data_IF_139567562304
#
_entry.id   IF_139567562304
#
_cell.length_a   1.000
_cell.length_b   1.000
_cell.length_c   1.000
_cell.angle_alpha   90.00
_cell.angle_beta   90.00
_cell.angle_gamma   90.00
#
_symmetry.space_group_name_H-M   'P 1'
#
loop_
_entity.id
_entity.type
_entity.pdbx_description
1 polymer ?
#
# COMPACT_ATOMS: atom_id res chain seq x y z
N UNK A 1 23.04 8.23 21.76
CA UNK A 1 23.13 7.19 20.97
C UNK A 1 21.82 7.30 19.70
N UNK A 2 22.30 8.06 19.05
CA UNK A 2 21.17 9.50 17.70
C UNK A 2 21.96 7.96 16.78
N UNK A 3 20.32 7.28 15.98
CA UNK A 3 20.07 6.18 14.46
C UNK A 3 20.72 7.62 13.93
N UNK A 4 21.57 6.47 13.18
CA UNK A 4 21.90 7.13 11.64
C UNK A 4 20.25 7.28 10.67
N UNK A 5 20.90 8.44 10.07
CA UNK A 5 19.42 8.54 8.72
C UNK A 5 19.70 8.03 7.81
N UNK A 6 18.58 6.95 7.53
CA UNK A 6 18.23 6.02 6.63
C UNK A 6 18.12 7.50 5.19
N UNK A 7 19.30 7.57 4.53
CA UNK A 7 19.03 8.18 3.12
C UNK A 7 19.84 7.45 2.21
N UNK A 8 19.11 6.43 1.82
CA UNK A 8 19.72 5.74 0.45
C UNK A 8 18.72 6.18 -0.63
N UNK A 9 18.97 7.14 -0.89
CA UNK A 9 18.61 7.93 -2.35
C UNK A 9 18.88 6.39 -3.35
N UNK A 10 18.01 5.75 -3.56
CA UNK A 10 17.75 4.77 -5.00
C UNK A 10 17.73 5.46 -5.99
N UNK A 11 18.99 5.29 -6.51
CA UNK A 11 19.08 6.11 -7.85
C UNK A 11 17.77 5.63 -8.55
N UNK A 12 16.86 6.39 -9.29
CA UNK A 12 16.57 6.06 -10.21
C UNK A 12 16.84 5.29 -11.19
N UNK A 13 16.46 4.27 -12.17
CA UNK A 13 17.20 3.73 -12.84
C UNK A 13 17.57 4.94 -14.05
N UNK A 14 18.64 5.20 -14.34
CA UNK A 14 19.03 6.18 -15.29
C UNK A 14 18.14 5.89 -16.50
N UNK A 15 17.61 4.93 -16.74
CA UNK A 15 16.73 4.52 -18.14
C UNK A 15 15.34 3.83 -17.50
N UNK A 16 14.16 5.03 -18.12
CA UNK A 16 12.98 4.60 -18.20
C UNK A 16 12.61 3.38 -18.63
N UNK A 17 13.63 2.87 -20.10
CA UNK A 17 12.94 1.76 -20.83
C UNK A 17 13.61 0.49 -19.63
N UNK A 18 14.56 0.20 -19.01
CA UNK A 18 14.74 -0.76 -18.10
C UNK A 18 13.62 -0.86 -16.66
N UNK A 19 12.91 0.54 -16.59
CA UNK A 19 11.79 0.15 -15.58
C UNK A 19 10.52 -0.29 -15.98
N UNK A 20 10.71 -0.04 -17.16
CA UNK A 20 9.07 -0.29 -17.92
C UNK A 20 9.37 -1.84 -18.41
N UNK A 21 10.74 -2.19 -18.76
CA UNK A 21 10.91 -3.35 -18.48
C UNK A 21 10.33 -4.47 -17.74
N UNK A 22 11.34 -3.98 -16.45
CA UNK A 22 10.62 -4.93 -15.57
C UNK A 22 9.50 -4.94 -14.92
N UNK A 23 8.64 -3.35 -14.90
CA UNK A 23 7.15 -3.50 -15.05
C UNK A 23 6.35 -4.63 -15.81
N UNK A 24 6.63 -4.31 -17.21
CA UNK A 24 6.25 -5.77 -17.90
C UNK A 24 6.27 -7.00 -17.55
N UNK A 25 7.60 -7.05 -17.79
CA UNK A 25 7.67 -8.39 -16.91
C UNK A 25 7.09 -9.11 -15.46
N UNK A 26 6.58 -8.20 -14.26
CA UNK A 26 6.00 -8.62 -13.33
C UNK A 26 4.76 -8.95 -13.43
N UNK A 27 3.67 -7.89 -14.57
CA UNK A 27 2.71 -8.25 -15.15
C UNK A 27 2.33 -9.67 -16.04
N UNK A 28 3.11 -10.12 -16.67
CA UNK A 28 3.24 -11.33 -17.37
C UNK A 28 3.65 -12.68 -16.83
N UNK A 29 4.19 -12.37 -15.75
CA UNK A 29 4.85 -13.50 -14.53
C UNK A 29 3.24 -13.39 -13.57
N UNK A 30 2.37 -12.62 -13.48
CA UNK A 30 1.23 -12.43 -13.13
C UNK A 30 -0.26 -12.97 -13.76
N UNK A 31 0.14 -13.06 -15.23
CA UNK A 31 -0.86 -13.25 -16.49
C UNK A 31 -0.61 -15.06 -16.40
N UNK A 32 0.98 -15.30 -16.56
CA UNK A 32 1.19 -16.63 -16.29
C UNK A 32 1.07 -17.16 -15.17
N UNK A 33 0.75 -17.03 -13.85
CA UNK A 33 0.49 -17.20 -12.77
C UNK A 33 -1.15 -17.65 -12.82
N UNK A 34 -2.12 -16.47 -13.49
CA UNK A 34 -3.49 -17.08 -13.89
C UNK A 34 -3.73 -18.09 -14.55
N UNK A 35 -3.09 -18.02 -15.63
CA UNK A 35 -3.22 -19.13 -16.30
C UNK A 35 -2.98 -20.31 -16.02
N UNK A 36 -1.83 -20.84 -14.96
CA UNK A 36 -1.07 -22.44 -15.05
C UNK A 36 -2.10 -22.64 -13.71
N UNK A 37 -2.76 -21.81 -13.03
CA UNK A 37 -3.71 -22.25 -12.26
C UNK A 37 -5.39 -21.93 -11.80
N UNK A 38 -5.37 -21.75 -13.63
CA UNK A 38 -7.31 -21.63 -13.87
C UNK A 38 -7.63 -20.15 -13.74
N UNK A 39 -7.14 -19.42 -13.15
CA UNK A 39 -7.49 -18.02 -12.75
C UNK A 39 -8.27 -17.66 -13.78
N UNK A 40 -9.45 -16.76 -13.55
CA UNK A 40 -9.87 -15.55 -14.75
C UNK A 40 -8.64 -14.58 -14.60
N UNK A 41 -8.61 -13.95 -15.92
CA UNK A 41 -7.63 -13.30 -16.79
C UNK A 41 -7.62 -11.73 -15.54
N UNK A 42 -6.71 -11.04 -15.31
CA UNK A 42 -7.21 -10.09 -14.39
C UNK A 42 -7.88 -10.06 -13.00
N UNK A 43 -7.69 -11.55 -12.66
CA UNK A 43 -8.09 -11.51 -11.25
C UNK A 43 -7.36 -11.60 -9.85
N UNK A 44 -6.21 -11.25 -10.40
CA UNK A 44 -5.12 -10.74 -9.47
C UNK A 44 -4.33 -9.11 -9.88
N UNK A 45 -4.44 -8.60 -9.04
CA UNK A 45 -4.31 -7.00 -8.99
C UNK A 45 -2.87 -6.65 -8.09
N UNK A 46 -2.08 -5.94 -8.91
CA UNK A 46 -0.68 -5.47 -8.74
C UNK A 46 -0.76 -4.18 -8.12
N UNK A 47 0.25 -4.05 -6.87
CA UNK A 47 0.60 -3.13 -6.32
C UNK A 47 1.71 -2.90 -6.14
N UNK A 48 1.82 -1.81 -6.76
CA UNK A 48 3.67 -1.62 -6.63
C UNK A 48 3.96 -0.69 -5.68
N UNK A 49 4.74 -0.97 -4.79
CA UNK A 49 5.36 -0.70 -3.61
C UNK A 49 6.25 0.21 -4.22
N UNK A 50 6.20 1.82 -3.78
CA UNK A 50 6.66 2.84 -4.07
C UNK A 50 7.61 3.32 -2.75
N UNK A 51 7.48 2.44 -1.49
CA UNK A 51 8.28 3.17 -0.46
C UNK A 51 9.75 3.69 -1.06
N UNK A 52 10.77 4.62 -0.37
CA UNK A 52 12.04 5.14 -0.84
C UNK A 52 12.36 4.98 -2.38
N UNK A 53 11.13 5.10 -3.15
CA UNK A 53 11.38 5.83 -4.64
C UNK A 53 10.50 7.08 -4.39
N UNK A 54 11.38 7.57 -5.30
CA UNK A 54 11.24 9.49 -5.46
C UNK A 54 9.77 9.48 -7.05
N UNK A 55 8.73 10.60 -6.49
CA UNK A 55 8.02 11.08 -7.27
C UNK A 55 7.97 10.98 -8.73
N UNK A 56 9.03 10.82 -9.65
CA UNK A 56 9.22 10.80 -11.10
C UNK A 56 9.26 9.31 -11.21
N UNK A 57 9.86 8.11 -10.23
CA UNK A 57 9.47 6.77 -10.56
C UNK A 57 7.78 6.31 -10.68
N UNK A 58 7.31 6.92 -9.40
CA UNK A 58 6.43 6.89 -9.84
C UNK A 58 5.41 7.17 -10.86
N UNK A 59 5.59 8.48 -11.32
CA UNK A 59 4.85 8.85 -12.75
C UNK A 59 5.30 7.94 -13.69
N UNK A 60 6.80 7.86 -14.04
CA UNK A 60 6.93 6.81 -15.35
C UNK A 60 6.14 5.36 -15.11
N UNK A 61 5.98 4.48 -13.93
CA UNK A 61 5.20 3.80 -13.82
C UNK A 61 3.71 3.88 -13.99
N UNK A 62 3.12 4.87 -13.77
CA UNK A 62 1.97 5.50 -13.94
C UNK A 62 1.57 5.84 -15.15
N UNK A 63 2.30 6.39 -15.75
CA UNK A 63 2.26 6.23 -17.59
C UNK A 63 2.26 5.44 -18.06
N UNK A 64 2.14 4.06 -17.63
CA UNK A 64 2.31 2.78 -18.38
C UNK A 64 1.26 1.63 -18.09
N UNK A 65 0.33 2.49 -17.04
CA UNK A 65 -1.25 1.85 -16.57
C UNK A 65 -1.00 1.24 -15.05
N UNK A 66 0.00 1.14 -14.79
CA UNK A 66 -0.31 1.31 -13.06
C UNK A 66 -1.15 2.60 -12.40
N UNK A 67 -1.99 2.08 -11.64
CA UNK A 67 -3.04 2.69 -10.71
C UNK A 67 -2.49 2.62 -9.01
N UNK A 68 -2.54 1.56 -8.84
CA UNK A 68 -2.27 0.73 -7.36
C UNK A 68 -0.82 1.03 -7.27
N UNK A 69 -0.57 2.31 -5.60
CA UNK A 69 0.89 1.87 -5.41
C UNK A 69 0.45 2.18 -4.01
N UNK A 70 1.74 0.82 -3.18
CA UNK A 70 1.83 1.25 -1.77
C UNK A 70 2.97 1.12 -1.31
N UNK A 71 2.20 2.09 0.29
CA UNK A 71 3.30 2.91 1.23
C UNK A 71 3.25 2.07 2.56
N UNK A 72 4.79 2.37 3.01
CA UNK A 72 4.52 2.24 4.60
C UNK A 72 5.12 2.79 5.42
N UNK A 73 5.51 4.23 4.81
CA UNK A 73 5.76 5.55 5.70
C UNK A 73 4.96 6.78 5.28
N UNK A 74 4.05 7.19 6.30
CA UNK A 74 3.06 7.65 6.05
C UNK A 74 3.70 9.29 5.73
N UNK A 75 4.64 9.62 6.47
CA UNK A 75 5.06 11.16 5.92
C UNK A 75 5.53 11.49 4.44
N UNK A 76 6.20 10.34 3.94
CA UNK A 76 6.90 10.41 2.91
C UNK A 76 5.83 10.09 2.00
N UNK A 77 4.95 9.37 2.12
CA UNK A 77 3.52 8.71 1.46
C UNK A 77 2.56 9.97 1.23
N UNK A 78 2.68 11.30 2.11
CA UNK A 78 1.54 12.22 2.24
C UNK A 78 2.55 13.43 1.45
N UNK A 79 4.03 13.44 1.39
CA UNK A 79 4.55 14.41 0.67
C UNK A 79 4.66 14.06 -1.06
N UNK A 80 4.34 12.97 -1.37
CA UNK A 80 4.44 11.97 -2.19
C UNK A 80 3.00 12.33 -3.06
N UNK A 81 2.11 11.98 -1.89
CA UNK A 81 -0.14 12.17 -2.50
C UNK A 81 -0.03 13.95 -3.03
N UNK A 82 0.74 14.84 -2.18
CA UNK A 82 0.64 16.27 -2.61
C UNK A 82 1.37 16.68 -3.55
N UNK A 83 2.90 15.94 -3.79
CA UNK A 83 3.27 16.11 -5.47
C UNK A 83 2.67 15.98 -6.43
N UNK A 84 2.07 14.19 -6.35
CA UNK A 84 1.21 13.71 -7.64
C UNK A 84 0.04 14.41 -7.56
N UNK A 85 -0.77 14.97 -6.76
CA UNK A 85 -1.89 16.08 -6.58
C UNK A 85 -3.05 14.75 -7.50
N UNK A 86 -3.67 15.50 -8.02
CA UNK A 86 -5.09 14.90 -9.00
C UNK A 86 -5.10 13.96 -9.99
N UNK A 87 -3.86 13.16 -10.39
CA UNK A 87 -3.43 11.93 -11.26
C UNK A 87 -4.59 10.86 -10.27
N UNK A 88 -5.01 9.62 -11.37
CA UNK A 88 -6.17 8.79 -10.66
C UNK A 88 -5.41 7.40 -10.00
N UNK A 89 -4.74 7.91 -9.39
CA UNK A 89 -3.90 7.35 -8.23
C UNK A 89 -4.42 6.58 -7.16
N UNK A 90 -4.28 5.07 -7.05
CA UNK A 90 -4.91 4.27 -5.63
C UNK A 90 -3.92 4.60 -4.70
N UNK A 91 -4.13 5.25 -3.59
CA UNK A 91 -3.16 4.81 -2.52
C UNK A 91 -3.09 3.54 -1.23
N UNK A 92 -2.37 2.86 -1.69
CA UNK A 92 -2.58 1.58 -0.18
C UNK A 92 -1.40 1.91 0.70
N UNK A 93 -1.83 1.73 1.98
CA UNK A 93 -1.47 1.98 3.23
C UNK A 93 -0.99 0.51 3.77
N UNK A 94 0.09 0.33 3.89
CA UNK A 94 0.64 -1.15 4.27
C UNK A 94 1.80 -1.02 4.75
N UNK A 95 1.87 0.31 5.88
CA UNK A 95 2.27 -0.06 6.78
C UNK A 95 2.00 -0.12 7.89
N UNK A 96 2.55 0.14 9.40
CA UNK A 96 1.90 -0.62 10.76
C UNK A 96 1.06 0.86 11.25
N UNK A 97 0.27 0.59 11.47
CA UNK A 97 -0.96 1.92 11.64
C UNK A 97 -0.52 2.27 13.28
N UNK A 98 0.02 3.72 13.39
CA UNK A 98 0.10 4.41 14.68
C UNK A 98 -1.03 5.14 15.34
N UNK A 99 -1.69 5.00 16.47
CA UNK A 99 -2.64 5.83 16.99
C UNK A 99 -3.08 7.05 16.87
N UNK A 100 -2.01 8.02 16.68
CA UNK A 100 -1.84 9.15 16.58
C UNK A 100 -1.59 9.67 15.23
N UNK A 101 -1.32 8.65 14.51
CA UNK A 101 -1.48 8.64 12.98
C UNK A 101 -2.55 8.32 11.58
N UNK A 102 -3.78 8.01 12.56
CA UNK A 102 -4.89 7.46 11.97
C UNK A 102 -5.68 8.29 11.32
N UNK A 103 -5.58 9.69 11.75
CA UNK A 103 -6.11 10.99 11.04
C UNK A 103 -5.72 11.24 9.51
N UNK A 104 -4.74 11.21 9.56
CA UNK A 104 -3.78 11.16 8.44
C UNK A 104 -3.88 10.10 7.29
N UNK A 105 -3.77 8.72 8.09
CA UNK A 105 -4.16 7.54 6.63
C UNK A 105 -5.76 7.81 6.48
N UNK A 106 -6.73 8.28 7.66
CA UNK A 106 -7.61 8.19 6.67
C UNK A 106 -8.07 9.22 5.92
N UNK A 107 -7.46 10.66 5.99
CA UNK A 107 -7.19 11.67 5.29
C UNK A 107 -7.09 10.85 3.71
N UNK A 108 -5.43 10.74 3.37
CA UNK A 108 -5.06 10.50 2.28
C UNK A 108 -4.82 9.50 2.00
N UNK A 109 -5.39 8.12 2.16
CA UNK A 109 -5.23 6.78 1.23
C UNK A 109 -6.75 6.07 1.04
N UNK A 110 -7.00 5.35 0.05
CA UNK A 110 -7.89 4.45 -0.24
C UNK A 110 -8.23 3.13 0.30
N UNK A 111 -6.95 2.25 0.25
CA UNK A 111 -6.32 1.55 1.51
C UNK A 111 -5.91 1.15 2.14
N UNK A 112 -6.67 0.59 3.72
CA UNK A 112 -5.33 -0.01 4.52
C UNK A 112 -4.93 -1.41 5.02
N UNK A 113 -3.91 -1.46 4.94
CA UNK A 113 -4.19 -3.26 4.61
C UNK A 113 -3.16 -3.79 5.89
N UNK A 114 -3.33 -2.83 6.71
CA UNK A 114 -2.71 -3.61 8.05
C UNK A 114 -3.33 -3.51 9.42
N UNK A 115 -5.17 -3.38 9.11
CA UNK A 115 -5.88 -3.55 10.04
C UNK A 115 -5.76 -4.42 11.67
N UNK A 116 -5.57 -4.63 12.63
CA UNK A 116 -5.39 -5.53 13.37
C UNK A 116 -6.55 -5.93 14.30
N UNK A 117 -7.08 -4.46 15.14
CA UNK A 117 -8.02 -4.70 15.95
C UNK A 117 -9.51 -3.68 16.14
N UNK A 118 -10.47 -3.81 16.45
CA UNK A 118 -11.35 -3.45 16.17
C UNK A 118 -11.82 -1.89 16.53
N UNK A 119 -10.88 -1.12 17.70
CA UNK A 119 -10.41 -0.10 17.80
C UNK A 119 -9.63 0.90 16.37
N UNK A 120 -8.63 0.33 16.15
CA UNK A 120 -8.41 0.75 14.89
C UNK A 120 -9.10 0.60 13.88
N UNK A 121 -9.75 0.06 13.21
CA UNK A 121 -10.99 0.35 12.54
C UNK A 121 -11.88 1.47 13.01
N UNK A 122 -12.42 1.26 13.86
CA UNK A 122 -13.14 1.87 14.36
C UNK A 122 -12.94 3.69 14.25
N UNK A 123 -11.47 3.81 14.54
CA UNK A 123 -10.70 4.96 14.39
C UNK A 123 -10.62 5.62 13.34
N UNK A 124 -10.41 4.19 12.22
CA UNK A 124 -10.11 5.34 11.03
C UNK A 124 -11.25 5.85 10.20
N UNK A 125 -12.27 4.73 10.70
CA UNK A 125 -13.86 4.83 10.04
C UNK A 125 -14.24 6.44 10.52
N UNK A 126 -14.46 6.98 11.92
CA UNK A 126 -14.85 8.26 12.61
C UNK A 126 -13.66 9.25 12.20
N UNK A 127 -12.33 8.95 11.26
CA UNK A 127 -12.01 10.22 11.18
C UNK A 127 -11.71 10.39 9.55
N UNK A 128 -12.43 9.52 8.84
CA UNK A 128 -12.96 9.66 7.82
C UNK A 128 -13.44 10.90 7.25
N UNK A 129 -12.48 11.84 6.71
CA UNK A 129 -13.50 13.21 6.41
C UNK A 129 -14.79 12.76 5.79
N UNK A 130 -16.13 13.93 5.78
CA UNK A 130 -16.92 13.63 5.05
C UNK A 130 -16.70 13.94 3.56
N UNK A 131 -17.70 13.47 2.92
CA UNK A 131 -17.04 13.44 1.16
C UNK A 131 -16.53 12.74 0.63
N UNK A 132 -15.53 11.83 1.22
CA UNK A 132 -14.78 10.99 0.57
C UNK A 132 -15.33 9.39 0.86
N UNK A 133 -15.13 8.75 -0.26
CA UNK A 133 -15.47 7.44 -0.24
C UNK A 133 -15.14 6.60 1.16
N UNK A 134 -15.77 5.72 1.36
CA UNK A 134 -15.17 4.92 2.48
C UNK A 134 -14.15 4.05 2.29
N UNK A 135 -13.51 4.07 3.57
CA UNK A 135 -12.09 3.43 3.24
C UNK A 135 -11.65 2.05 3.46
N UNK A 136 -11.17 1.51 2.30
CA UNK A 136 -11.29 0.26 1.72
C UNK A 136 -10.37 -0.61 2.80
N UNK A 137 -10.77 -1.23 3.73
CA UNK A 137 -9.69 -1.82 5.01
C UNK A 137 -9.63 -3.83 4.56
N UNK A 138 -7.87 -3.88 5.06
CA UNK A 138 -8.24 -5.12 4.85
C UNK A 138 -7.21 -5.65 6.14
N UNK A 139 -7.91 -6.88 7.10
CA UNK A 139 -7.40 -7.34 7.97
C UNK A 139 -6.05 -8.29 8.14
N UNK A 140 -4.96 -7.75 8.81
CA UNK A 140 -3.60 -8.27 8.89
C UNK A 140 -4.19 -9.71 9.88
N UNK A 141 -3.58 -10.93 9.26
CA UNK A 141 -3.56 -12.10 10.26
C UNK A 141 -2.15 -12.32 10.82
N UNK A 142 -1.69 -12.69 11.84
CA UNK A 142 -0.56 -13.06 11.96
C UNK A 142 -0.81 -14.95 11.97
N UNK A 143 -0.20 -15.65 11.02
CA UNK A 143 -0.45 -16.89 10.38
C UNK A 143 0.63 -17.45 11.19
N UNK A 144 1.76 -17.10 12.06
CA UNK A 144 2.88 -17.55 12.57
C UNK A 144 3.15 -17.82 14.12
N UNK A 145 1.93 -17.02 14.62
CA UNK A 145 1.10 -17.32 16.38
C UNK A 145 2.77 -16.92 16.83
N UNK A 146 3.77 -16.08 16.96
CA UNK A 146 4.83 -15.03 17.51
C UNK A 146 4.00 -13.98 17.84
N UNK A 147 4.12 -13.63 19.00
CA UNK A 147 3.25 -12.19 19.51
C UNK A 147 4.32 -11.13 19.52
N UNK A 148 5.96 -11.14 18.75
CA UNK A 148 6.24 -10.05 18.31
C UNK A 148 5.65 -9.26 17.14
N UNK A 149 4.93 -10.70 16.35
CA UNK A 149 4.77 -9.99 14.88
C UNK A 149 3.08 -9.61 14.88
N UNK A 150 2.84 -8.24 13.62
CA UNK A 150 1.89 -7.72 13.74
C UNK A 150 0.59 -8.61 13.24
N UNK A 151 -0.24 -8.38 13.50
CA UNK A 151 -1.77 -8.77 12.84
C UNK A 151 -2.79 -9.61 14.01
N UNK A 152 -4.03 -9.38 13.59
CA UNK A 152 -5.32 -10.42 14.30
C UNK A 152 -4.51 -11.99 14.57
N UNK A 153 -4.51 -12.63 15.78
CA UNK A 153 -4.62 -13.94 15.56
C UNK A 153 -5.73 -14.59 14.92
N UNK A 154 -5.63 -15.76 14.13
CA UNK A 154 -6.71 -16.17 12.99
C UNK A 154 -7.83 -16.25 13.44
N UNK A 155 -7.53 -16.80 15.12
CA UNK A 155 -9.65 -16.70 15.95
C UNK A 155 -9.97 -15.50 15.91
N UNK A 156 -9.24 -14.25 16.24
CA UNK A 156 -9.74 -13.38 16.26
C UNK A 156 -10.56 -12.48 15.00
N UNK A 157 -10.26 -12.93 13.75
CA UNK A 157 -10.53 -12.36 12.50
C UNK A 157 -11.71 -12.21 12.19
N UNK A 158 -12.58 -13.34 12.88
CA UNK A 158 -14.02 -13.73 12.18
C UNK A 158 -14.65 -12.41 13.13
N UNK A 159 -14.51 -12.34 14.36
CA UNK A 159 -14.93 -11.08 15.29
C UNK A 159 -14.79 -9.82 14.35
N UNK A 160 -13.58 -9.39 14.15
CA UNK A 160 -12.92 -8.48 13.31
C UNK A 160 -14.35 -8.07 11.94
N UNK A 161 -14.39 -9.11 11.46
CA UNK A 161 -15.39 -8.62 10.20
C UNK A 161 -16.41 -8.09 10.31
N UNK A 162 -16.75 -8.38 10.81
CA UNK A 162 -18.53 -8.07 11.82
C UNK A 162 -18.96 -6.69 11.37
#
# INVERSE_FOLDING_TARGET
VTAPPLTKTRDVPADSNALAARYQTVLERIREAERRYGRENGSVSLIAVSKTQPVIAIEAVHTLGQSAFGENHLQEAIDKIAKLGNKSIVWHFIGHIQNNKCRLIATHFDWVHSVDRIKTAQRLANLRPEGHPALNVLIQVNLEGEVSKSGAPPQDVMPLAT
#
